data_IF_007156743256
#
_entry.id   IF_007156743256
#
_cell.length_a   1.000
_cell.length_b   1.000
_cell.length_c   1.000
_cell.angle_alpha   90.00
_cell.angle_beta   90.00
_cell.angle_gamma   90.00
#
_symmetry.space_group_name_H-M   'P 1'
#
loop_
_entity.id
_entity.type
_entity.pdbx_description
1 polymer ?
#
# COMPACT_ATOMS: atom_id res chain seq x y z
N UNK A 1 -16.59 -34.88 -67.64
CA UNK A 1 -17.46 -33.88 -66.73
C UNK A 1 -15.98 -33.14 -65.86
N UNK A 2 -16.30 -31.62 -66.15
CA UNK A 2 -15.03 -30.87 -65.65
C UNK A 2 -15.72 -30.12 -64.93
N UNK A 3 -15.99 -30.05 -63.76
CA UNK A 3 -16.73 -29.08 -62.66
C UNK A 3 -15.29 -28.06 -62.36
N UNK A 4 -15.78 -26.70 -63.03
CA UNK A 4 -15.17 -25.37 -62.66
C UNK A 4 -15.64 -24.80 -61.85
N UNK A 5 -14.77 -24.65 -60.91
CA UNK A 5 -14.80 -23.86 -59.59
C UNK A 5 -14.34 -22.36 -59.54
N UNK A 6 -15.68 -21.75 -59.75
CA UNK A 6 -15.25 -19.77 -60.04
C UNK A 6 -14.62 -19.98 -58.12
N UNK A 7 -13.67 -19.15 -58.11
CA UNK A 7 -13.20 -18.32 -57.10
C UNK A 7 -12.98 -17.27 -57.64
N UNK A 8 -14.46 -16.43 -56.44
CA UNK A 8 -14.84 -14.95 -56.80
C UNK A 8 -13.52 -14.41 -56.17
N UNK A 9 -12.78 -14.03 -56.64
CA UNK A 9 -11.88 -12.86 -56.33
C UNK A 9 -12.37 -11.49 -55.32
N UNK A 10 -12.99 -11.78 -54.49
CA UNK A 10 -13.59 -10.06 -53.85
C UNK A 10 -12.22 -9.01 -53.78
N UNK A 11 -12.06 -8.47 -54.66
CA UNK A 11 -11.10 -7.32 -54.07
C UNK A 11 -11.57 -6.08 -53.65
N UNK A 12 -11.71 -6.12 -52.63
CA UNK A 12 -12.18 -5.08 -51.40
C UNK A 12 -10.92 -4.29 -51.61
N UNK A 13 -11.69 -3.16 -52.54
CA UNK A 13 -11.29 -1.65 -53.07
C UNK A 13 -10.87 -1.32 -51.32
N UNK A 14 -10.02 -1.30 -50.59
CA UNK A 14 -10.01 -0.59 -49.68
C UNK A 14 -9.60 0.91 -49.85
N UNK A 15 -10.39 1.65 -49.44
CA UNK A 15 -10.77 3.39 -49.61
C UNK A 15 -9.12 3.76 -48.51
N UNK A 16 -9.08 4.77 -49.49
CA UNK A 16 -8.03 5.64 -48.69
C UNK A 16 -7.73 6.21 -46.81
N UNK A 17 -9.43 6.25 -47.11
CA UNK A 17 -9.93 6.56 -45.90
C UNK A 17 -9.89 5.34 -44.63
N UNK A 18 -10.18 3.88 -45.39
CA UNK A 18 -10.50 2.77 -44.42
C UNK A 18 -9.13 2.70 -43.82
N UNK A 19 -8.00 2.72 -44.52
CA UNK A 19 -7.00 2.79 -44.21
C UNK A 19 -6.19 3.33 -43.38
N UNK A 20 -6.70 4.52 -43.28
CA UNK A 20 -6.29 5.15 -42.09
C UNK A 20 -6.68 5.71 -41.02
N UNK A 21 -8.13 4.80 -40.88
CA UNK A 21 -8.73 4.58 -40.03
C UNK A 21 -8.42 3.23 -38.74
N UNK A 22 -7.73 2.25 -39.74
CA UNK A 22 -7.65 1.14 -39.67
C UNK A 22 -5.67 1.44 -38.92
N UNK A 23 -5.64 2.26 -39.35
CA UNK A 23 -3.94 2.50 -38.68
C UNK A 23 -3.66 3.99 -37.38
N UNK A 24 -5.35 4.66 -37.49
CA UNK A 24 -5.31 5.40 -36.06
C UNK A 24 -5.90 3.97 -35.01
N UNK A 25 -6.91 3.35 -35.26
CA UNK A 25 -7.44 2.51 -34.40
C UNK A 25 -6.12 1.27 -33.74
N UNK A 26 -5.10 1.25 -34.53
CA UNK A 26 -4.00 0.13 -34.08
C UNK A 26 -2.76 1.16 -33.33
N UNK A 27 -2.82 2.37 -33.26
CA UNK A 27 -1.98 3.34 -32.91
C UNK A 27 -2.68 3.42 -31.25
N UNK A 28 -4.04 4.12 -31.53
CA UNK A 28 -5.04 4.09 -30.56
C UNK A 28 -4.82 2.52 -29.34
N UNK A 29 -5.05 1.26 -30.08
CA UNK A 29 -4.65 0.49 -29.16
C UNK A 29 -3.40 -0.07 -28.67
N UNK A 30 -2.13 0.11 -29.37
CA UNK A 30 -1.01 0.21 -28.92
C UNK A 30 -1.05 0.92 -28.10
N UNK A 31 -0.88 2.02 -28.11
CA UNK A 31 -0.88 3.31 -26.93
C UNK A 31 -1.85 2.44 -25.85
N UNK A 32 -3.13 2.01 -25.93
CA UNK A 32 -3.83 1.51 -24.43
C UNK A 32 -3.18 0.24 -24.29
N UNK A 33 -2.85 -0.46 -24.90
CA UNK A 33 -1.55 -1.81 -24.26
C UNK A 33 -0.63 -1.21 -23.60
N UNK A 34 0.02 0.25 -23.89
CA UNK A 34 1.79 0.73 -23.66
C UNK A 34 1.15 1.46 -22.13
N UNK A 35 -0.17 2.19 -22.52
CA UNK A 35 -0.71 2.64 -21.07
C UNK A 35 -1.35 1.56 -19.57
N UNK A 36 -1.87 0.23 -20.30
CA UNK A 36 -2.06 -0.57 -19.55
C UNK A 36 -0.60 -1.47 -19.07
N UNK A 37 0.22 -1.47 -19.92
CA UNK A 37 1.84 -2.19 -19.49
C UNK A 37 2.34 -1.01 -18.61
N UNK A 38 2.05 0.03 -18.47
CA UNK A 38 2.52 1.40 -17.43
C UNK A 38 1.67 1.39 -15.99
N UNK A 39 0.11 1.18 -16.44
CA UNK A 39 -0.47 0.96 -15.30
C UNK A 39 -0.48 -0.43 -14.71
N UNK A 40 -0.51 -1.09 -15.17
CA UNK A 40 -0.63 -2.79 -15.18
C UNK A 40 0.35 -3.34 -15.00
N UNK A 41 1.79 -2.47 -13.71
CA UNK A 41 2.35 -3.43 -13.11
C UNK A 41 1.16 -3.47 -12.11
N UNK A 42 0.23 -4.96 -12.00
CA UNK A 42 -0.22 -5.28 -11.22
C UNK A 42 0.10 -5.88 -9.78
N UNK A 43 -0.28 -5.20 -9.34
CA UNK A 43 -0.06 -5.82 -7.40
C UNK A 43 -0.33 -6.91 -7.51
N UNK A 44 1.16 -7.94 -7.52
CA UNK A 44 0.67 -9.58 -7.42
C UNK A 44 1.25 -10.14 -5.54
N UNK A 45 0.45 -10.92 -5.40
CA UNK A 45 0.96 -11.80 -3.91
C UNK A 45 2.35 -12.29 -4.09
N UNK A 46 3.28 -11.71 -3.21
CA UNK A 46 4.47 -12.44 -3.03
C UNK A 46 5.20 -12.03 -1.88
N UNK A 47 6.69 -12.84 -1.68
CA UNK A 47 7.09 -12.51 -0.02
C UNK A 47 8.61 -12.14 -0.95
N UNK A 48 8.87 -10.86 0.12
CA UNK A 48 10.10 -9.83 0.17
C UNK A 48 10.96 -9.74 1.21
N UNK A 49 11.79 -10.59 1.06
CA UNK A 49 13.31 -10.43 2.53
C UNK A 49 14.14 -8.91 2.21
N UNK A 50 13.74 -8.18 3.53
CA UNK A 50 14.57 -6.99 3.85
C UNK A 50 15.80 -7.50 3.92
N UNK A 51 16.64 -6.53 4.09
CA UNK A 51 18.13 -6.47 4.12
C UNK A 51 18.91 -6.57 5.51
N UNK A 52 17.49 -6.40 6.65
CA UNK A 52 17.96 -6.77 8.11
C UNK A 52 17.58 -8.25 8.44
N UNK A 53 17.20 -8.88 7.37
CA UNK A 53 16.55 -10.72 7.39
C UNK A 53 14.91 -10.49 7.44
N UNK A 54 14.55 -9.41 7.67
CA UNK A 54 12.36 -9.24 7.86
C UNK A 54 11.81 -9.49 6.50
N UNK A 55 10.57 -10.52 7.07
CA UNK A 55 10.17 -11.02 5.83
C UNK A 55 8.98 -10.43 5.48
N UNK A 56 8.31 -9.63 4.49
CA UNK A 56 7.08 -9.68 3.96
C UNK A 56 6.56 -10.50 3.09
N UNK A 57 5.06 -10.93 3.44
CA UNK A 57 4.22 -11.25 2.42
C UNK A 57 3.12 -10.59 2.28
N UNK A 58 2.27 -10.20 0.85
CA UNK A 58 1.66 -9.73 0.92
C UNK A 58 1.72 -9.06 -0.78
N UNK A 59 0.83 -7.92 -1.06
CA UNK A 59 0.94 -7.50 -2.39
C UNK A 59 2.57 -6.66 -2.55
N UNK A 60 3.28 -6.60 -3.95
CA UNK A 60 3.98 -6.43 -4.38
C UNK A 60 3.80 -5.84 -5.71
N UNK A 61 4.79 -4.98 -5.95
CA UNK A 61 4.88 -3.83 -7.29
C UNK A 61 6.01 -3.97 -7.59
N UNK A 62 6.55 -4.13 -8.50
CA UNK A 62 7.54 -4.59 -9.63
C UNK A 62 8.85 -5.49 -8.39
N UNK A 63 9.56 -5.11 -8.00
CA UNK A 63 10.36 -6.07 -6.25
C UNK A 63 10.57 -5.73 -5.02
N UNK A 64 9.21 -4.64 -4.72
CA UNK A 64 9.12 -3.96 -3.35
C UNK A 64 7.46 -4.37 -2.78
N UNK A 65 7.60 -4.67 -1.69
CA UNK A 65 6.51 -4.25 -0.77
C UNK A 65 5.32 -2.93 -1.24
N UNK A 66 3.89 -3.08 -1.79
CA UNK A 66 3.70 -1.73 -2.28
C UNK A 66 2.27 -2.95 -2.31
N UNK A 67 1.13 -1.78 -1.33
CA UNK A 67 -0.18 -2.30 -0.72
C UNK A 67 -0.01 -3.13 0.41
N UNK A 68 -1.39 -4.43 0.36
CA UNK A 68 -1.44 -4.66 2.16
C UNK A 68 -0.77 -6.01 2.08
N UNK A 69 -0.03 -5.60 2.86
CA UNK A 69 0.56 -6.92 3.28
C UNK A 69 1.39 -7.01 5.26
N UNK A 70 1.84 -8.33 5.41
CA UNK A 70 2.23 -8.55 6.62
C UNK A 70 3.89 -8.89 6.60
N UNK A 71 4.67 -8.36 7.50
CA UNK A 71 5.85 -8.06 7.95
C UNK A 71 6.25 -8.92 8.97
N UNK A 72 7.01 -10.08 9.21
CA UNK A 72 7.70 -10.45 10.79
C UNK A 72 9.06 -10.20 10.57
N UNK A 73 9.29 -9.27 11.57
CA UNK A 73 10.89 -8.94 12.21
C UNK A 73 11.58 -9.57 12.36
N UNK A 74 13.44 -9.59 12.17
CA UNK A 74 14.07 -10.67 12.95
C UNK A 74 13.76 -10.69 14.70
N UNK A 75 13.49 -9.57 15.25
CA UNK A 75 13.06 -9.44 16.59
C UNK A 75 11.98 -9.92 16.80
N UNK A 76 10.99 -10.60 16.49
CA UNK A 76 9.71 -10.76 16.55
C UNK A 76 8.58 -9.96 16.60
N UNK A 77 8.79 -8.64 16.14
CA UNK A 77 7.86 -7.76 15.84
C UNK A 77 6.94 -8.28 14.37
N UNK A 78 5.68 -7.82 14.43
CA UNK A 78 4.97 -7.93 13.36
C UNK A 78 4.10 -6.71 12.75
N UNK A 79 4.29 -6.69 11.62
CA UNK A 79 3.23 -5.53 11.21
C UNK A 79 2.26 -6.14 10.45
N UNK A 80 0.80 -5.33 10.30
CA UNK A 80 0.00 -5.84 9.15
C UNK A 80 -0.31 -4.13 8.67
N UNK A 81 -0.18 -3.96 7.60
CA UNK A 81 -0.57 -2.79 6.99
C UNK A 81 -0.23 -2.63 5.60
N UNK A 82 -0.42 -1.15 5.38
CA UNK A 82 -0.37 -1.05 4.27
C UNK A 82 0.97 -0.58 3.71
N UNK A 83 1.76 -0.87 2.56
CA UNK A 83 2.85 -0.43 1.81
C UNK A 83 3.42 0.66 0.72
N UNK A 84 3.74 1.52 0.89
CA UNK A 84 4.29 2.53 -0.44
C UNK A 84 5.60 2.00 -1.08
N UNK A 85 6.39 1.28 -2.07
CA UNK A 85 7.48 1.09 -2.61
C UNK A 85 8.22 0.85 -1.45
N UNK A 86 7.99 -0.38 -0.61
CA UNK A 86 8.84 -0.76 0.33
C UNK A 86 9.01 -0.26 1.52
N UNK A 87 7.90 1.14 2.61
CA UNK A 87 8.03 1.46 3.25
C UNK A 87 6.58 1.27 3.77
N UNK A 88 6.20 1.29 5.21
CA UNK A 88 4.77 1.30 5.87
C UNK A 88 4.30 2.80 5.52
N UNK A 89 3.29 2.97 5.21
CA UNK A 89 2.56 3.99 5.03
C UNK A 89 0.80 4.03 4.88
N UNK A 90 0.00 4.44 4.94
CA UNK A 90 -1.21 3.94 5.27
C UNK A 90 -1.77 4.12 6.77
N UNK A 91 -2.45 2.97 6.69
CA UNK A 91 -3.00 2.32 8.38
C UNK A 91 -2.37 0.97 8.00
N UNK A 92 -1.90 0.68 9.35
CA UNK A 92 -1.53 -0.54 10.21
C UNK A 92 -1.35 -0.99 11.42
N UNK A 93 -1.31 -2.04 11.93
CA UNK A 93 -0.88 -2.44 12.82
C UNK A 93 0.51 -2.81 13.45
N UNK A 94 0.96 -2.23 14.34
CA UNK A 94 2.40 -3.22 14.50
C UNK A 94 2.15 -3.90 15.78
N UNK A 95 2.67 -4.47 16.26
CA UNK A 95 2.87 -5.72 17.60
C UNK A 95 4.17 -6.15 18.02
N UNK A 96 4.31 -6.18 19.18
CA UNK A 96 5.80 -5.76 19.76
C UNK A 96 5.51 -7.48 20.77
N UNK A 97 6.66 -8.17 20.58
CA UNK A 97 6.64 -9.72 21.42
C UNK A 97 6.37 -9.60 22.71
N UNK A 98 6.18 -8.80 23.38
CA UNK A 98 5.85 -8.21 24.96
C UNK A 98 4.21 -7.69 24.81
N UNK A 99 3.37 -8.11 23.79
CA UNK A 99 2.17 -7.99 23.52
C UNK A 99 1.59 -6.44 23.48
N UNK A 100 2.68 -5.28 23.26
CA UNK A 100 1.94 -4.18 22.93
C UNK A 100 2.28 -3.74 21.79
N UNK A 101 1.00 -2.64 21.45
CA UNK A 101 0.24 -2.66 20.01
C UNK A 101 0.18 -0.86 19.58
N UNK A 102 0.88 -0.98 18.13
CA UNK A 102 0.41 0.60 18.19
C UNK A 102 -0.85 0.05 16.74
N UNK A 103 -1.75 0.65 16.52
CA UNK A 103 -2.89 0.74 15.70
C UNK A 103 -3.05 2.14 14.72
N UNK A 104 -2.69 2.42 13.82
CA UNK A 104 -2.63 4.05 13.45
C UNK A 104 -1.92 4.15 12.11
N UNK A 105 -1.89 5.29 12.10
CA UNK A 105 -1.31 5.89 10.20
C UNK A 105 0.07 5.83 10.48
N UNK A 106 0.54 5.42 9.25
CA UNK A 106 2.11 5.51 9.61
C UNK A 106 2.03 6.53 8.43
N UNK A 107 3.83 6.91 7.88
CA UNK A 107 4.32 7.60 7.03
C UNK A 107 5.82 7.88 6.59
N UNK A 108 6.19 6.79 5.87
CA UNK A 108 7.64 6.34 5.29
C UNK A 108 8.08 5.33 6.22
N UNK A 109 7.25 4.51 6.96
CA UNK A 109 8.02 4.09 7.96
C UNK A 109 7.73 4.28 9.61
N UNK A 110 7.63 5.40 9.77
CA UNK A 110 6.92 6.18 11.45
C UNK A 110 5.84 5.92 11.30
N UNK A 111 5.53 6.17 12.78
CA UNK A 111 4.06 6.35 13.45
C UNK A 111 3.67 7.80 13.15
N UNK A 112 2.71 8.19 12.07
CA UNK A 112 2.26 9.73 11.95
C UNK A 112 0.12 9.86 12.16
N UNK A 113 -0.13 10.91 12.06
CA UNK A 113 -1.76 11.43 12.16
C UNK A 113 -2.25 10.30 13.24
N UNK A 114 -2.97 10.11 12.99
CA UNK A 114 -3.94 9.55 14.05
C UNK A 114 -3.45 8.13 14.44
N UNK A 115 -3.64 7.65 15.94
CA UNK A 115 -2.85 6.46 16.06
C UNK A 115 -3.30 5.80 17.81
N UNK A 116 -3.57 4.83 18.26
CA UNK A 116 -4.03 4.05 19.16
C UNK A 116 -2.34 3.28 19.44
N UNK A 117 -2.08 3.57 20.91
CA UNK A 117 -0.62 2.81 21.63
C UNK A 117 -1.53 2.06 22.60
N UNK A 118 -1.18 0.56 22.76
CA UNK A 118 -1.40 -0.01 23.65
C UNK A 118 -0.36 -0.96 24.95
N UNK A 119 -0.04 -0.17 25.76
CA UNK A 119 1.21 -0.33 26.70
C UNK A 119 0.41 -1.77 27.05
N UNK A 120 1.82 -2.47 27.52
CA UNK A 120 1.55 -3.79 28.23
C UNK A 120 1.00 -3.48 29.49
N UNK A 121 1.10 -2.64 30.49
CA UNK A 121 0.94 -2.15 31.36
C UNK A 121 -0.62 -1.44 31.72
N UNK A 122 -1.72 -1.91 30.38
CA UNK A 122 -2.83 -1.56 30.18
C UNK A 122 -3.41 -0.02 30.25
N UNK A 123 -1.84 0.69 29.82
CA UNK A 123 -2.53 1.88 29.22
C UNK A 123 -2.66 2.04 28.31
N UNK A 124 -3.48 3.14 27.74
CA UNK A 124 -3.67 3.06 26.30
C UNK A 124 -3.78 4.30 26.00
N UNK A 125 -2.58 5.32 24.80
CA UNK A 125 -2.47 6.46 24.10
C UNK A 125 -3.73 6.47 22.65
N UNK A 126 -4.56 7.28 23.37
CA UNK A 126 -5.20 7.63 21.77
C UNK A 126 -5.22 9.04 21.37
N UNK A 127 -4.74 9.29 20.07
CA UNK A 127 -4.42 10.69 19.59
C UNK A 127 -3.61 10.70 18.88
N UNK A 128 -2.54 11.93 18.26
CA UNK A 128 -1.80 12.21 17.46
C UNK A 128 -0.63 12.31 17.84
N UNK A 129 0.25 11.90 16.18
CA UNK A 129 1.32 10.89 16.22
C UNK A 129 2.17 11.89 15.05
N UNK A 130 3.74 12.00 15.55
CA UNK A 130 3.99 12.76 14.63
C UNK A 130 5.94 12.29 14.78
N UNK A 131 6.33 11.69 13.45
CA UNK A 131 7.48 10.94 13.50
C UNK A 131 7.99 9.89 14.32
N UNK A 132 7.18 8.82 15.14
CA UNK A 132 6.74 8.04 16.15
C UNK A 132 6.61 8.73 17.38
N UNK A 133 7.13 9.67 17.85
CA UNK A 133 6.09 10.56 18.84
C UNK A 133 4.71 10.64 19.09
N UNK A 134 3.96 10.59 20.40
CA UNK A 134 3.02 11.26 20.37
C UNK A 134 2.86 13.15 20.33
N UNK A 135 2.24 13.46 19.71
CA UNK A 135 2.30 14.71 19.37
C UNK A 135 0.79 15.44 19.36
N UNK A 136 0.67 16.25 19.76
CA UNK A 136 -0.87 17.59 19.38
C UNK A 136 -1.67 16.42 20.31
N UNK A 137 -3.43 17.00 19.70
CA UNK A 137 -3.96 16.20 21.03
C UNK A 137 -4.34 15.02 20.95
N UNK A 138 -4.38 14.63 22.32
CA UNK A 138 -4.39 13.02 22.45
C UNK A 138 -4.77 12.83 24.19
N UNK A 139 -5.25 11.67 24.55
CA UNK A 139 -5.99 11.32 25.91
C UNK A 139 -5.58 9.88 25.82
N UNK A 140 -4.40 9.84 27.19
CA UNK A 140 -3.77 8.73 27.96
C UNK A 140 -4.73 8.45 28.88
N UNK A 141 -5.33 7.51 28.41
CA UNK A 141 -6.05 6.41 29.63
C UNK A 141 -5.30 5.41 30.53
N UNK A 142 -5.10 5.47 31.84
CA UNK A 142 -4.21 4.94 32.68
C UNK A 142 -4.84 3.29 33.44
N UNK A 143 -4.26 2.53 33.63
CA UNK A 143 -4.71 1.21 34.10
C UNK A 143 -5.57 1.51 35.26
N UNK A 144 -5.18 2.53 35.92
CA UNK A 144 -5.77 2.46 37.42
C UNK A 144 -6.97 3.57 37.37
N UNK A 145 -7.37 3.70 36.23
CA UNK A 145 -9.28 4.57 35.81
C UNK A 145 -8.80 6.28 35.63
N UNK A 146 -7.28 6.31 35.68
CA UNK A 146 -6.93 7.97 35.42
C UNK A 146 -7.17 8.52 33.92
N UNK A 147 -8.02 9.19 33.58
CA UNK A 147 -7.45 9.95 32.55
C UNK A 147 -6.90 11.16 32.08
N UNK A 148 -5.94 11.39 31.16
CA UNK A 148 -5.53 12.51 30.82
C UNK A 148 -5.95 12.77 29.04
N UNK A 149 -6.69 14.11 28.88
CA UNK A 149 -6.90 14.29 27.94
C UNK A 149 -6.39 16.16 27.69
N UNK A 150 -5.25 16.02 26.86
CA UNK A 150 -4.81 16.99 26.46
C UNK A 150 -3.38 17.60 25.36
N UNK A 151 -2.30 18.32 25.23
CA UNK A 151 -1.80 18.08 24.07
C UNK A 151 -0.46 17.35 24.86
N UNK A 152 -0.10 16.64 23.77
CA UNK A 152 1.52 16.48 23.77
C UNK A 152 2.12 16.59 22.73
N UNK A 153 3.89 17.17 23.13
CA UNK A 153 4.70 17.46 22.42
C UNK A 153 6.32 16.34 22.76
N UNK A 154 6.29 15.46 21.79
CA UNK A 154 7.38 14.80 22.02
C UNK A 154 7.22 13.84 23.31
N UNK A 155 5.73 13.16 23.52
CA UNK A 155 5.83 12.37 24.49
C UNK A 155 5.80 12.38 26.00
N UNK A 156 5.70 14.10 26.11
CA UNK A 156 5.46 14.71 27.00
C UNK A 156 4.16 15.61 26.67
N UNK A 157 3.60 15.24 28.02
CA UNK A 157 2.05 16.35 28.29
C UNK A 157 2.26 17.96 28.30
N UNK A 158 1.68 18.39 27.52
CA UNK A 158 2.22 19.89 27.51
C UNK A 158 0.58 20.66 28.25
N UNK A 159 1.02 21.96 29.19
CA UNK A 159 -0.27 22.22 29.27
C UNK A 159 -0.29 21.84 31.39
N UNK A 160 -0.96 22.38 31.96
CA UNK A 160 -1.56 22.16 33.31
C UNK A 160 -2.89 21.38 33.21
#
# INVERSE_FOLDING_TARGET
>A
MRKYLYIILLFFLLSPQATAQDSLQMKEKSFFERVKTVFSSELKIGSYTFKDGSIYTGEIKGRKPNGKGKTVFKNGDVYEGEYVKGKREGYGVYTFPDGEKYEGQWYQDQQHGKGIYYFVNNNRYDGMWFQDYQHGEGTMYYHNGDVYEGQWVNDKREGK
#
